data_IF_340017621243
#
_entry.id   IF_340017621243
#
_cell.length_a   1.000
_cell.length_b   1.000
_cell.length_c   1.000
_cell.angle_alpha   90.00
_cell.angle_beta   90.00
_cell.angle_gamma   90.00
#
_symmetry.space_group_name_H-M   'P 1'
#
loop_
_entity.id
_entity.type
_entity.pdbx_description
1 polymer ?
#
# COMPACT_ATOMS: atom_id res chain seq x y z
N UNK A 1 -1.25 16.35 -15.92
CA UNK A 1 0.17 16.33 -15.00
C UNK A 1 1.25 15.46 -16.21
N UNK A 2 1.75 15.93 -17.24
CA UNK A 2 2.31 15.20 -17.70
C UNK A 2 4.06 14.54 -17.08
N UNK A 3 3.61 13.30 -17.19
CA UNK A 3 5.09 12.86 -16.44
C UNK A 3 4.95 12.64 -15.52
N UNK A 4 4.19 11.84 -14.58
CA UNK A 4 3.95 11.11 -13.94
C UNK A 4 3.28 9.64 -13.71
N UNK A 5 3.44 7.94 -13.27
CA UNK A 5 2.77 7.27 -13.69
C UNK A 5 2.51 6.94 -11.79
N UNK A 6 1.81 6.22 -11.98
CA UNK A 6 1.28 5.22 -10.43
C UNK A 6 1.81 4.27 -10.92
N UNK A 7 2.71 3.55 -9.92
CA UNK A 7 3.54 2.62 -10.24
C UNK A 7 2.58 1.28 -9.52
N UNK A 8 3.05 1.91 -7.80
CA UNK A 8 2.44 0.81 -6.71
C UNK A 8 1.80 1.62 -5.90
N UNK A 9 0.86 0.66 -4.88
CA UNK A 9 0.68 1.43 -3.46
C UNK A 9 0.70 0.11 -2.37
N UNK A 10 0.80 0.24 -1.17
CA UNK A 10 1.05 -0.15 -0.01
C UNK A 10 0.31 0.01 0.98
N UNK A 11 0.13 -1.18 1.61
CA UNK A 11 -0.37 -0.86 2.86
C UNK A 11 0.52 -1.53 4.43
N UNK A 12 0.87 -0.46 4.87
CA UNK A 12 1.61 -1.31 6.41
C UNK A 12 0.20 -1.02 7.43
N UNK A 13 0.13 -2.04 8.29
CA UNK A 13 -0.55 -2.40 9.55
C UNK A 13 -0.08 -2.81 11.07
N UNK A 14 -0.20 -2.14 11.82
CA UNK A 14 0.65 -2.67 13.18
C UNK A 14 -1.10 -2.75 14.65
N UNK A 15 -1.17 -3.31 15.43
CA UNK A 15 -1.20 -3.34 16.30
C UNK A 15 -0.65 -4.61 17.38
N UNK A 16 -1.79 -4.03 18.52
CA UNK A 16 -1.40 -5.20 19.85
C UNK A 16 -2.53 -6.24 19.76
N UNK A 17 -2.27 -7.73 20.38
CA UNK A 17 -3.34 -8.54 20.49
C UNK A 17 -2.67 -9.26 22.20
N UNK A 18 -4.04 -9.52 22.61
CA UNK A 18 -3.73 -10.55 23.70
C UNK A 18 -4.91 -12.12 23.83
N UNK A 19 -3.96 -13.18 24.26
CA UNK A 19 -4.33 -14.21 24.38
C UNK A 19 -3.86 -15.11 25.79
N UNK A 20 -5.62 -15.52 26.33
CA UNK A 20 -5.39 -16.02 27.30
C UNK A 20 -6.19 -17.20 27.42
N UNK A 21 -5.56 -18.72 27.92
CA UNK A 21 -5.97 -19.92 27.57
C UNK A 21 -5.83 -20.36 26.37
N UNK A 22 -5.34 -21.56 26.01
CA UNK A 22 -5.14 -22.37 24.64
C UNK A 22 -6.42 -22.57 24.03
N UNK A 23 -7.57 -22.09 24.21
CA UNK A 23 -8.73 -22.28 23.34
C UNK A 23 -9.34 -20.83 22.75
N UNK A 24 -8.57 -20.00 23.08
CA UNK A 24 -8.41 -18.09 22.35
C UNK A 24 -7.61 -18.20 21.33
N UNK A 25 -8.02 -17.58 20.65
CA UNK A 25 -7.43 -17.12 19.12
C UNK A 25 -7.96 -15.85 18.59
N UNK A 26 -6.82 -14.80 18.07
CA UNK A 26 -7.13 -14.00 17.26
C UNK A 26 -6.92 -13.92 15.92
N UNK A 27 -7.41 -13.40 14.74
CA UNK A 27 -6.69 -13.40 13.27
C UNK A 27 -6.86 -12.46 12.73
N UNK A 28 -6.14 -11.31 11.92
CA UNK A 28 -5.84 -10.22 11.30
C UNK A 28 -6.52 -10.83 9.43
N UNK A 29 -6.88 -10.15 8.72
CA UNK A 29 -7.25 -10.52 8.00
C UNK A 29 -8.01 -8.90 6.93
N UNK A 30 -8.17 -8.88 5.51
CA UNK A 30 -8.59 -8.15 4.74
C UNK A 30 -8.26 -7.83 3.71
N UNK A 31 -8.55 -6.82 2.67
CA UNK A 31 -7.95 -6.49 0.97
C UNK A 31 -7.64 -4.98 0.71
N UNK A 32 -6.52 -5.11 0.14
CA UNK A 32 -6.52 -3.41 -0.43
C UNK A 32 -7.01 -3.26 -1.57
N UNK A 33 -7.61 -2.43 -1.77
CA UNK A 33 -8.43 -2.67 -3.42
C UNK A 33 -8.40 -1.09 -4.06
N UNK A 34 -7.73 -0.97 -5.24
CA UNK A 34 -7.43 0.05 -5.83
C UNK A 34 -7.91 0.14 -7.22
N UNK A 35 -8.77 1.09 -7.75
CA UNK A 35 -9.74 1.10 -8.33
C UNK A 35 -9.35 2.35 -9.61
N UNK A 36 -9.61 2.67 -10.93
CA UNK A 36 -9.27 3.85 -11.28
C UNK A 36 -11.06 4.76 -11.25
N UNK A 37 -11.08 5.89 -11.45
CA UNK A 37 -11.73 6.88 -11.01
C UNK A 37 -12.84 6.62 -11.78
N UNK A 38 -13.16 6.03 -13.13
CA UNK A 38 -13.83 5.25 -14.38
C UNK A 38 -14.53 4.39 -13.75
N UNK A 39 -13.88 3.42 -12.78
CA UNK A 39 -14.44 2.04 -12.31
C UNK A 39 -14.15 1.10 -13.34
N UNK A 40 -13.15 1.02 -14.17
CA UNK A 40 -12.88 0.78 -15.58
C UNK A 40 -12.16 -0.90 -14.96
N UNK A 41 -10.97 -0.30 -13.78
CA UNK A 41 -9.93 -1.24 -13.46
C UNK A 41 -9.72 -1.38 -12.51
N UNK A 42 -9.33 -2.32 -11.47
CA UNK A 42 -9.49 -2.83 -10.85
C UNK A 42 -8.53 -3.94 -9.72
N UNK A 43 -7.63 -3.56 -9.33
CA UNK A 43 -6.46 -4.55 -8.18
C UNK A 43 -7.01 -4.45 -6.93
N UNK A 44 -6.49 -5.76 -6.21
CA UNK A 44 -6.56 -6.35 -5.17
C UNK A 44 -5.62 -7.27 -4.73
N UNK A 45 -5.43 -6.76 -3.22
CA UNK A 45 -4.52 -7.88 -2.38
C UNK A 45 -4.92 -8.11 -1.76
N UNK A 46 -4.97 -9.37 -0.86
CA UNK A 46 -5.10 -9.58 0.84
C UNK A 46 -4.29 -9.15 1.34
N UNK A 47 -4.54 -8.67 2.69
CA UNK A 47 -4.20 -8.26 3.93
C UNK A 47 -3.35 -9.50 4.66
N UNK A 48 -2.12 -9.46 4.13
CA UNK A 48 -0.89 -10.73 5.23
C UNK A 48 -0.54 -10.56 6.19
N UNK A 49 -1.23 -10.85 7.55
CA UNK A 49 -0.40 -10.53 8.62
C UNK A 49 0.48 -11.35 8.96
N UNK A 50 1.62 -10.95 9.54
CA UNK A 50 3.15 -11.56 10.39
C UNK A 50 2.54 -11.47 11.28
N UNK A 51 2.19 -12.87 12.03
CA UNK A 51 2.43 -13.24 13.19
C UNK A 51 3.68 -13.90 13.78
N UNK A 52 3.66 -14.08 14.54
CA UNK A 52 2.66 -15.52 15.46
C UNK A 52 1.66 -14.89 16.53
N UNK A 53 0.18 -15.44 16.32
CA UNK A 53 -0.83 -15.40 16.97
C UNK A 53 -1.12 -16.53 18.39
N UNK A 54 0.02 -16.92 18.37
CA UNK A 54 -0.31 -18.65 18.95
C UNK A 54 0.61 -18.14 20.36
N UNK A 55 1.42 -16.87 20.89
CA UNK A 55 1.36 -16.62 22.10
C UNK A 55 0.16 -15.95 23.60
N UNK A 56 0.15 -17.28 24.46
CA UNK A 56 -0.60 -17.40 25.39
C UNK A 56 -0.10 -16.69 26.52
N UNK A 57 -0.78 -15.47 26.94
CA UNK A 57 -0.11 -14.97 28.16
C UNK A 57 -0.44 -16.40 29.65
N UNK A 58 0.56 -16.10 30.74
CA UNK A 58 0.10 -16.71 31.95
C UNK A 58 -0.08 -15.45 32.73
N UNK A 59 -0.71 -16.24 34.06
CA UNK A 59 -1.09 -16.03 35.15
C UNK A 59 0.01 -14.69 35.59
N UNK A 60 0.80 -14.36 35.65
CA UNK A 60 1.90 -13.56 35.65
C UNK A 60 2.42 -12.69 34.40
N UNK A 61 1.85 -12.70 33.43
CA UNK A 61 1.94 -12.10 32.41
C UNK A 61 0.91 -11.65 31.51
N UNK A 62 1.00 -10.35 31.92
CA UNK A 62 -0.74 -9.82 31.48
C UNK A 62 -0.53 -8.55 29.84
N UNK A 63 0.77 -8.76 29.15
CA UNK A 63 1.05 -7.88 27.94
C UNK A 63 0.69 -8.46 27.38
N UNK A 64 0.19 -7.51 26.16
CA UNK A 64 0.13 -7.64 24.87
C UNK A 64 1.13 -7.87 23.98
N UNK A 65 1.17 -8.44 22.87
CA UNK A 65 1.81 -9.00 22.29
C UNK A 65 1.25 -8.22 20.12
N UNK A 66 2.66 -7.98 19.78
CA UNK A 66 2.71 -6.86 18.50
C UNK A 66 2.26 -7.96 17.32
N UNK A 67 1.33 -7.23 16.19
CA UNK A 67 1.38 -7.98 15.29
C UNK A 67 1.48 -6.96 14.31
N UNK A 68 1.95 -7.09 12.72
CA UNK A 68 1.97 -6.35 11.50
C UNK A 68 1.19 -7.02 10.49
N UNK A 69 0.65 -6.37 9.66
CA UNK A 69 0.28 -6.38 8.38
C UNK A 69 -0.04 -5.64 6.93
N UNK A 70 0.43 -6.24 5.94
CA UNK A 70 0.80 -5.85 4.86
C UNK A 70 -0.10 -6.24 3.76
N UNK A 71 -0.06 -5.01 2.68
CA UNK A 71 -0.33 -6.12 1.47
C UNK A 71 -0.24 -4.26 0.54
N UNK A 72 0.15 -4.94 -1.00
CA UNK A 72 0.82 -4.59 -1.98
C UNK A 72 -0.05 -4.70 -3.25
N UNK A 73 -0.22 -3.63 -4.19
CA UNK A 73 -0.89 -3.84 -5.11
C UNK A 73 0.17 -2.88 -6.35
N UNK A 74 0.42 -3.53 -7.27
CA UNK A 74 1.33 -3.09 -8.58
C UNK A 74 -0.06 -2.36 -9.27
N UNK A 75 0.64 -1.14 -9.70
CA UNK A 75 -0.17 -0.24 -10.96
C UNK A 75 0.55 -0.28 -12.28
N UNK A 76 2.09 -0.63 -12.55
CA UNK A 76 2.70 -0.66 -13.58
C UNK A 76 2.50 -1.71 -14.83
N UNK A 77 0.95 -1.68 -14.57
CA UNK A 77 0.79 -2.46 -15.94
C UNK A 77 0.05 -1.95 -17.22
N UNK A 78 0.51 -1.82 -18.34
CA UNK A 78 -0.14 -1.27 -20.07
C UNK A 78 -1.63 -0.39 -20.02
N UNK A 79 -2.27 -1.32 -18.70
CA UNK A 79 -3.65 -0.63 -18.71
C UNK A 79 -3.84 0.65 -17.89
N UNK A 80 -3.09 0.44 -16.69
CA UNK A 80 -2.53 1.35 -16.00
C UNK A 80 -2.23 2.47 -16.33
N UNK A 81 -1.71 2.64 -17.71
CA UNK A 81 -0.63 4.11 -18.53
C UNK A 81 -1.55 4.86 -18.75
N UNK A 82 -1.10 6.26 -17.88
CA UNK A 82 -2.49 7.24 -18.30
C UNK A 82 -3.39 7.46 -17.06
N UNK A 83 -3.49 6.66 -16.35
CA UNK A 83 -4.37 6.69 -15.11
C UNK A 83 -3.81 7.63 -14.12
N UNK A 84 -4.21 8.67 -13.45
CA UNK A 84 -3.96 10.05 -12.83
C UNK A 84 -4.26 10.36 -11.72
N UNK A 85 -5.69 9.53 -11.51
CA UNK A 85 -6.36 9.32 -10.42
C UNK A 85 -7.07 8.01 -9.82
N UNK A 86 -6.88 7.59 -8.68
CA UNK A 86 -7.03 6.15 -8.55
C UNK A 86 -8.03 6.38 -7.03
N UNK A 87 -8.84 5.52 -6.48
CA UNK A 87 -9.80 5.37 -5.56
C UNK A 87 -9.60 4.12 -4.83
N UNK A 88 -8.55 4.02 -3.74
CA UNK A 88 -8.45 3.24 -2.75
C UNK A 88 -8.95 2.90 -1.34
N UNK A 89 -9.39 1.61 -1.23
CA UNK A 89 -10.27 1.04 -0.46
C UNK A 89 -9.75 -0.09 0.85
N UNK A 90 -9.70 0.10 2.07
CA UNK A 90 -9.32 -0.67 2.41
C UNK A 90 -10.36 -1.41 3.49
N UNK A 91 -10.43 -3.08 3.46
CA UNK A 91 -11.57 -3.33 4.00
C UNK A 91 -10.66 -4.77 5.05
N UNK A 92 -10.96 -4.30 6.48
CA UNK A 92 -10.06 -5.16 7.52
C UNK A 92 -10.94 -5.73 8.31
N UNK A 93 -10.43 -7.17 8.38
CA UNK A 93 -10.96 -8.13 9.73
C UNK A 93 -10.16 -8.21 10.35
N UNK A 94 -10.58 -7.91 11.30
CA UNK A 94 -9.90 -8.18 13.21
C UNK A 94 -10.98 -9.40 13.92
N UNK A 95 -10.64 -10.41 13.98
CA UNK A 95 -11.35 -11.60 14.51
C UNK A 95 -10.80 -12.20 16.04
N UNK A 96 -11.52 -11.66 16.67
CA UNK A 96 -11.28 -12.28 18.37
C UNK A 96 -12.02 -13.16 18.82
N UNK A 97 -11.86 -14.19 19.26
CA UNK A 97 -12.74 -15.86 20.05
C UNK A 97 -12.31 -16.56 20.90
N UNK A 98 -12.78 -17.08 21.50
CA UNK A 98 -12.41 -18.16 22.81
C UNK A 98 -13.76 -19.17 22.38
N UNK A 99 -13.00 -20.24 22.60
CA UNK A 99 -14.04 -21.76 22.63
C UNK A 99 -13.78 -22.79 23.90
N UNK A 100 -15.01 -22.18 25.03
CA UNK A 100 -14.82 -22.87 25.74
C UNK A 100 -15.03 -24.40 25.75
N UNK A 101 -14.13 -25.53 26.60
CA UNK A 101 -14.23 -26.78 26.86
C UNK A 101 -14.56 -26.75 28.50
N UNK A 102 -15.09 -28.25 28.83
CA UNK A 102 -15.50 -28.31 30.00
C UNK A 102 -14.48 -28.04 31.23
N UNK A 103 -12.96 -28.51 30.32
CA UNK A 103 -12.03 -28.26 31.56
C UNK A 103 -10.75 -26.85 31.03
N UNK A 104 -12.01 -25.57 30.81
CA UNK A 104 -10.92 -24.35 30.11
C UNK A 104 -11.44 -23.75 31.71
N UNK A 105 -10.04 -22.90 31.95
CA UNK A 105 -10.54 -22.03 33.06
C UNK A 105 -11.00 -20.81 32.35
N UNK A 106 -10.58 -19.49 32.71
CA UNK A 106 -11.16 -18.17 31.93
C UNK A 106 -10.33 -18.41 30.75
N UNK A 107 -11.02 -17.56 29.57
CA UNK A 107 -10.34 -17.60 28.80
C UNK A 107 -10.89 -16.09 28.09
N UNK A 108 -9.95 -15.57 26.78
CA UNK A 108 -9.73 -14.30 26.68
C UNK A 108 -9.26 -14.54 25.88
N UNK A 109 -9.75 -13.50 24.68
CA UNK A 109 -9.06 -12.81 23.38
C UNK A 109 -9.57 -11.43 23.12
N UNK A 110 -8.44 -10.60 22.57
CA UNK A 110 -8.43 -9.46 22.19
C UNK A 110 -7.19 -9.16 21.61
N UNK A 111 -8.06 -7.87 20.45
CA UNK A 111 -6.87 -7.90 19.04
C UNK A 111 -7.45 -6.64 18.96
N UNK A 112 -6.74 -5.25 18.48
CA UNK A 112 -6.89 -4.15 18.18
C UNK A 112 -5.53 -3.54 17.51
N UNK A 113 -6.43 -2.44 16.84
CA UNK A 113 -5.21 -1.76 15.44
C UNK A 113 -5.18 -0.56 15.72
N UNK A 114 -3.59 -0.26 15.42
CA UNK A 114 -3.20 0.82 16.05
C UNK A 114 -2.69 1.67 15.03
N UNK A 115 -1.82 1.40 14.17
CA UNK A 115 -0.82 1.94 13.40
C UNK A 115 -1.91 1.80 11.44
N UNK A 116 -1.66 2.21 10.52
CA UNK A 116 -2.19 2.24 9.30
C UNK A 116 -1.00 3.04 8.90
N UNK A 117 0.19 2.73 7.70
CA UNK A 117 0.57 3.25 6.85
C UNK A 117 -0.05 3.21 5.46
N UNK A 118 -0.15 4.06 4.96
CA UNK A 118 -0.59 4.18 3.11
C UNK A 118 0.86 4.29 2.24
N UNK A 119 1.89 3.83 1.78
CA UNK A 119 2.59 4.31 0.37
C UNK A 119 1.84 4.31 -1.08
N UNK A 120 2.31 5.28 -1.67
CA UNK A 120 1.88 5.85 -2.93
C UNK A 120 3.05 5.68 -3.50
N UNK A 121 3.88 4.62 -4.82
CA UNK A 121 4.87 4.94 -5.34
C UNK A 121 4.76 5.52 -6.55
N UNK A 122 5.35 6.68 -6.60
CA UNK A 122 5.67 7.19 -8.34
C UNK A 122 6.32 7.19 -8.89
N UNK A 123 6.15 6.59 -10.19
CA UNK A 123 7.10 6.99 -11.18
C UNK A 123 7.39 7.67 -12.08
N UNK A 124 8.32 8.47 -11.73
CA UNK A 124 8.53 9.91 -12.96
C UNK A 124 9.02 9.23 -13.98
N UNK A 125 8.37 9.65 -15.68
CA UNK A 125 9.03 9.25 -16.41
C UNK A 125 9.78 10.59 -17.03
N UNK A 126 10.60 10.54 -17.17
CA UNK A 126 11.45 11.62 -18.06
C UNK A 126 11.22 11.73 -19.14
N UNK A 127 10.22 12.81 -19.82
CA UNK A 127 9.81 13.09 -21.19
C UNK A 127 11.27 13.46 -22.19
N UNK A 128 11.64 12.55 -22.94
CA UNK A 128 12.57 13.31 -23.29
C UNK A 128 12.35 14.60 -24.02
N UNK A 129 13.08 15.14 -24.04
CA UNK A 129 12.23 16.67 -24.38
C UNK A 129 12.45 16.72 -26.34
N UNK A 130 11.75 16.80 -26.90
CA UNK A 130 11.74 16.40 -28.40
C UNK A 130 13.07 16.86 -28.99
N UNK A 131 13.72 16.14 -30.13
CA UNK A 131 14.58 16.39 -30.58
C UNK A 131 14.56 18.09 -31.87
N UNK A 132 13.06 18.16 -32.12
CA UNK A 132 12.41 19.43 -32.14
C UNK A 132 12.96 20.44 -31.50
N UNK A 133 13.08 20.57 -30.12
CA UNK A 133 13.46 21.67 -29.32
C UNK A 133 14.92 21.90 -29.45
N UNK A 134 15.95 21.15 -29.62
CA UNK A 134 17.16 21.07 -29.84
C UNK A 134 17.66 21.70 -31.24
N UNK A 135 16.99 21.50 -32.20
CA UNK A 135 16.69 21.52 -33.92
C UNK A 135 16.00 22.98 -33.72
N UNK A 136 14.91 23.23 -33.28
CA UNK A 136 14.28 25.20 -33.12
C UNK A 136 15.36 25.92 -32.60
N UNK A 137 16.18 25.34 -31.26
CA UNK A 137 17.19 26.16 -30.81
C UNK A 137 18.53 26.10 -31.73
N UNK A 138 18.88 24.95 -32.32
CA UNK A 138 20.03 25.75 -33.18
C UNK A 138 19.59 26.42 -34.73
N UNK A 139 18.44 26.02 -34.94
CA UNK A 139 18.00 26.57 -36.24
C UNK A 139 18.07 28.36 -35.65
N UNK A 140 17.21 28.44 -34.47
CA UNK A 140 17.66 30.37 -34.33
C UNK A 140 18.73 30.57 -34.68
N UNK A 141 19.87 29.90 -33.52
CA UNK A 141 21.36 30.49 -33.23
C UNK A 141 21.85 30.82 -34.72
N UNK A 142 21.42 29.48 -35.68
CA UNK A 142 21.87 30.02 -36.85
C UNK A 142 21.61 31.03 -37.98
N UNK A 143 20.09 31.41 -37.78
CA UNK A 143 19.60 32.31 -38.59
C UNK A 143 20.25 34.03 -37.51
N UNK A 144 20.64 33.81 -36.52
CA UNK A 144 21.18 34.89 -35.49
C UNK A 144 22.59 35.24 -36.14
N UNK A 145 23.60 33.71 -36.62
CA UNK A 145 24.63 33.75 -37.41
C UNK A 145 24.23 34.57 -38.13
N UNK A 146 23.68 34.16 -39.30
CA UNK A 146 23.66 34.86 -40.75
C UNK A 146 22.99 36.33 -40.66
N UNK A 147 22.22 36.71 -40.04
CA UNK A 147 21.79 37.85 -39.90
C UNK A 147 22.71 38.79 -39.31
N UNK A 148 24.01 38.18 -38.68
CA UNK A 148 25.51 39.21 -38.25
C UNK A 148 26.80 39.19 -39.09
N UNK A 149 26.45 38.45 -40.53
CA UNK A 149 27.20 38.52 -41.28
C UNK A 149 27.02 39.74 -42.58
N UNK A 150 25.63 39.95 -42.44
CA UNK A 150 24.94 41.16 -43.77
C UNK A 150 24.94 42.55 -43.18
N UNK A 151 25.51 42.60 -41.81
CA UNK A 151 25.85 43.90 -41.20
C UNK A 151 27.60 44.08 -41.70
#
# INVERSE_FOLDING_TARGET
MDGYTLDSMSLAEAGDYFLWGANSAVSVGGQLRVRDDADTLLVTDAITASGPFDIYNTPLDLTTHNWDASANVSLAGAEWNGVTQVVMKIENILSAYTVPSDNSGALQAFIEKKEVGVEVDIVTTVIPVPAAAWLFGSGLLGLLGVARRRM
#
